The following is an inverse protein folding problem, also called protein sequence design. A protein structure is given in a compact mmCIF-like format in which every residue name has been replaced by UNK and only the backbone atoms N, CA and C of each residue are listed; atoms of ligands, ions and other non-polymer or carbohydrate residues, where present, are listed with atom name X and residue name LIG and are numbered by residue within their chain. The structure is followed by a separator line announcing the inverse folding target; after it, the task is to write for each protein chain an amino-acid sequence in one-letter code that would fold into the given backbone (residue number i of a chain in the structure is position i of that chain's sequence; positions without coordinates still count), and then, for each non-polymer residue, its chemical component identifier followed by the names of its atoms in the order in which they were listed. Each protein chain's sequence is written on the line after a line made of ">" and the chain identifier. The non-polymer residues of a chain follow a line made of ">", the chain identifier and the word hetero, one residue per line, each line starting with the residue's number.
data_IF_053375942361
#
_entry.id   IF_053375942361
#
_cell.length_a   1.000
_cell.length_b   1.000
_cell.length_c   1.000
_cell.angle_alpha   90.00
_cell.angle_beta   90.00
_cell.angle_gamma   90.00
#
_symmetry.space_group_name_H-M   'P 1'
#
loop_
_entity.id
_entity.type
_entity.pdbx_description
1 polymer ?
#
# COMPACT_ATOMS: atom_id res chain seq x y z
N UNK A 1 -7.57 1.92 14.86
CA UNK A 1 -7.54 1.97 13.09
C UNK A 1 -6.55 3.21 12.70
N UNK A 2 -5.91 3.09 11.69
CA UNK A 2 -5.29 4.08 11.21
C UNK A 2 -5.33 4.37 9.54
N UNK A 3 -5.51 6.04 9.30
CA UNK A 3 -6.38 6.43 8.23
C UNK A 3 -5.04 6.82 7.35
N UNK A 4 -5.48 6.19 6.11
CA UNK A 4 -4.91 6.62 5.05
C UNK A 4 -5.16 7.87 4.46
N UNK A 5 -3.99 8.87 4.50
CA UNK A 5 -4.38 9.51 3.12
C UNK A 5 -4.35 9.75 1.98
N UNK A 6 -4.77 10.80 1.03
CA UNK A 6 -4.58 10.54 -0.36
C UNK A 6 -2.92 10.76 -0.55
N UNK A 7 -1.77 11.61 0.15
CA UNK A 7 -0.60 11.13 -0.08
C UNK A 7 0.16 10.19 -0.13
N UNK A 8 -0.50 9.12 1.23
CA UNK A 8 0.28 8.37 1.12
C UNK A 8 -0.56 6.69 0.30
N UNK A 9 -1.11 6.98 -0.28
CA UNK A 9 -1.81 6.17 -1.30
C UNK A 9 -1.15 6.31 -2.77
N UNK A 10 -1.02 8.08 -2.76
CA UNK A 10 0.09 8.34 -4.22
C UNK A 10 1.22 7.89 -3.85
N UNK A 11 1.76 7.71 -2.74
CA UNK A 11 3.11 7.27 -2.43
C UNK A 11 2.92 5.50 -2.78
N UNK A 12 2.80 4.91 -2.06
CA UNK A 12 2.51 3.38 -2.73
C UNK A 12 2.36 3.22 -4.15
N UNK A 13 1.26 4.14 -4.62
CA UNK A 13 1.02 3.86 -6.39
C UNK A 13 2.43 4.30 -7.05
N UNK A 14 3.06 5.18 -6.57
CA UNK A 14 4.50 5.61 -7.58
C UNK A 14 5.40 4.51 -7.16
N UNK A 15 5.58 4.33 -5.71
CA UNK A 15 6.94 3.45 -5.50
C UNK A 15 6.46 1.96 -6.36
N UNK A 16 5.43 1.39 -6.60
CA UNK A 16 5.28 0.24 -6.86
C UNK A 16 5.80 0.60 -8.86
N UNK A 17 5.02 2.11 -9.53
CA UNK A 17 5.04 2.14 -10.59
C UNK A 17 6.49 2.07 -10.70
N UNK A 18 7.77 2.53 -10.03
CA UNK A 18 8.53 2.91 -10.13
C UNK A 18 9.56 1.64 -10.22
N UNK A 19 9.06 0.70 -9.60
CA UNK A 19 9.56 -0.52 -9.23
C UNK A 19 8.97 -1.41 -10.57
N UNK A 20 8.28 -1.21 -11.70
CA UNK A 20 7.60 -1.74 -12.49
C UNK A 20 6.89 -3.32 -12.20
N UNK A 21 6.49 -2.88 -10.59
CA UNK A 21 5.68 -4.01 -9.74
C UNK A 21 4.17 -4.28 -10.15
N UNK A 22 3.49 -5.53 -10.65
CA UNK A 22 2.18 -5.80 -10.90
C UNK A 22 1.75 -5.39 -9.29
N UNK A 23 0.08 -5.24 -9.62
CA UNK A 23 -0.41 -5.26 -7.85
C UNK A 23 0.10 -6.99 -7.07
N UNK A 24 0.03 -7.41 -7.87
CA UNK A 24 -0.03 -8.98 -6.87
C UNK A 24 1.49 -9.51 -6.62
N UNK A 25 2.50 -8.84 -7.41
CA UNK A 25 3.95 -8.91 -6.68
C UNK A 25 3.98 -8.20 -5.81
N UNK A 26 3.67 -6.92 -5.78
CA UNK A 26 3.26 -5.95 -4.63
C UNK A 26 3.12 -6.18 -3.32
N UNK A 27 1.72 -6.33 -3.33
CA UNK A 27 0.85 -7.42 -2.58
C UNK A 27 1.65 -8.23 -1.22
N UNK A 28 2.31 -9.21 -2.42
CA UNK A 28 3.15 -10.09 -1.73
C UNK A 28 4.20 -9.55 -1.12
N UNK A 29 5.14 -8.54 -1.71
CA UNK A 29 6.69 -8.03 -1.17
C UNK A 29 5.66 -7.31 0.25
N UNK A 30 4.71 -6.85 0.27
CA UNK A 30 3.50 -5.94 1.38
C UNK A 30 3.60 -6.73 2.07
N UNK A 31 3.02 -8.04 1.70
CA UNK A 31 2.65 -9.26 2.66
C UNK A 31 0.86 -8.74 3.14
N UNK A 32 0.67 -8.08 1.96
CA UNK A 32 -1.41 -8.01 2.25
C UNK A 32 -2.02 -8.49 0.95
N UNK A 33 -3.77 -8.30 0.91
CA UNK A 33 -4.44 -9.21 -0.12
C UNK A 33 -3.77 -8.18 -1.59
N UNK A 34 -3.76 -8.25 -2.34
CA UNK A 34 -3.88 -7.56 -3.86
C UNK A 34 -4.93 -6.42 -3.72
N UNK A 35 -6.37 -7.24 -3.16
CA UNK A 35 -7.72 -6.44 -3.33
C UNK A 35 -7.62 -5.59 -1.98
N UNK A 36 -6.44 -5.36 -1.19
CA UNK A 36 -6.50 -4.76 0.37
C UNK A 36 -5.57 -3.70 -0.29
N UNK A 37 -4.31 -3.75 -1.23
CA UNK A 37 -3.33 -3.06 -1.90
C UNK A 37 -4.50 -1.90 -2.74
N UNK A 38 -5.11 -2.91 -4.13
CA UNK A 38 -5.84 -1.85 -4.77
C UNK A 38 -6.75 -1.46 -4.22
N UNK A 39 -7.52 -1.61 -2.61
CA UNK A 39 -8.04 -0.41 -2.06
C UNK A 39 -7.70 0.68 -1.84
N UNK A 40 -6.50 0.63 -1.31
CA UNK A 40 -5.76 1.29 -1.10
C UNK A 40 -4.78 2.72 -2.13
N UNK A 41 -4.70 1.90 -3.07
CA UNK A 41 -3.71 2.56 -3.40
C UNK A 41 -5.38 3.54 -4.89
N UNK A 42 -6.19 3.37 -4.68
CA UNK A 42 -7.21 3.75 -5.11
C UNK A 42 -8.30 4.74 -4.23
N UNK A 43 -7.70 5.14 -3.24
CA UNK A 43 -8.12 5.46 -2.12
C UNK A 43 -9.75 5.34 -1.54
N UNK A 44 -9.87 4.25 -2.05
CA UNK A 44 -11.44 3.55 -1.27
C UNK A 44 -11.16 2.93 -0.11
N UNK A 45 -10.34 3.13 0.56
CA UNK A 45 -9.87 2.52 1.81
C UNK A 45 -9.34 3.46 2.79
N UNK A 46 -10.33 4.61 3.31
CA UNK A 46 -10.02 5.44 4.44
C UNK A 46 -9.30 5.16 5.57
N UNK A 47 -9.33 4.04 6.07
CA UNK A 47 -8.90 3.18 7.42
C UNK A 47 -8.56 1.68 7.07
N UNK A 48 -7.29 1.38 8.08
CA UNK A 48 -6.67 -0.04 7.45
C UNK A 48 -6.62 0.22 9.33
N UNK A 49 -6.22 -1.45 9.63
CA UNK A 49 -5.61 -2.14 10.97
C UNK A 49 -4.49 -1.59 11.02
N UNK A 50 -3.14 -1.64 12.23
CA UNK A 50 -1.99 -1.35 12.45
C UNK A 50 -1.54 -2.50 11.91
N UNK A 51 -1.54 -3.76 11.42
CA UNK A 51 -0.90 -4.44 11.18
C UNK A 51 -0.14 -3.94 9.58
N UNK A 52 -1.16 -3.63 9.09
CA UNK A 52 -1.49 -3.25 7.51
C UNK A 52 -0.73 -2.09 7.06
N UNK A 53 -0.97 -1.51 7.84
CA UNK A 53 -0.29 0.14 8.28
C UNK A 53 0.76 0.20 8.50
N UNK A 54 1.52 -0.84 9.39
CA UNK A 54 2.98 -1.08 9.60
C UNK A 54 3.54 -1.54 8.31
N UNK A 55 2.93 -2.90 7.70
CA UNK A 55 3.60 -3.49 6.78
C UNK A 55 3.38 -2.77 4.93
N UNK A 56 2.64 -1.47 5.39
CA UNK A 56 2.86 -0.46 3.96
C UNK A 56 3.54 0.24 4.55
N UNK A 57 3.73 0.37 5.17
CA UNK A 57 5.17 1.94 5.77
C UNK A 57 6.51 1.40 5.81
N UNK A 58 6.25 0.22 5.98
CA UNK A 58 7.94 -0.43 6.32
C UNK A 58 8.22 -0.55 4.86
N UNK A 59 7.37 -1.06 3.67
CA UNK A 59 7.52 -1.46 2.26
C UNK A 59 7.80 0.08 1.59
N UNK A 60 7.51 1.28 1.96
CA UNK A 60 7.38 2.41 1.87
C UNK A 60 8.93 3.67 2.17
N UNK A 61 9.48 2.98 3.17
CA UNK A 61 10.51 3.40 3.89
C UNK A 61 11.56 2.55 3.38
N UNK A 62 11.72 1.20 3.37
CA UNK A 62 12.96 0.46 2.82
C UNK A 62 12.90 0.17 1.85
N UNK A 63 12.26 1.03 0.74
CA UNK A 63 13.00 1.00 -0.61
C UNK A 63 13.07 2.33 -1.59
#
# INVERSE_FOLDING_TARGET
>A
MFDIDVDLAKKVRKLRAEKRLTLAIASNEIGISAKSLSLIENEKKSKINKTTYQKVMNWLINN
#
